data_IF_943260534196
#
_entry.id   IF_943260534196
#
_cell.length_a   1.000
_cell.length_b   1.000
_cell.length_c   1.000
_cell.angle_alpha   90.00
_cell.angle_beta   90.00
_cell.angle_gamma   90.00
#
_symmetry.space_group_name_H-M   'P 1'
#
loop_
_entity.id
_entity.type
_entity.pdbx_description
1 polymer ?
#
# COMPACT_ATOMS: atom_id res chain seq x y z
N UNK A 1 -24.02 32.48 -0.09
CA UNK A 1 -22.48 32.11 -0.14
C UNK A 1 -22.38 30.78 -0.20
N UNK A 2 -23.17 29.56 0.20
CA UNK A 2 -22.86 28.12 -0.08
C UNK A 2 -22.39 27.67 -1.54
N UNK A 3 -22.70 28.26 -1.98
CA UNK A 3 -22.48 27.82 -3.46
C UNK A 3 -20.72 27.59 -3.54
N UNK A 4 -20.03 28.81 -2.59
CA UNK A 4 -18.40 29.18 -2.61
C UNK A 4 -17.63 28.05 -1.63
N UNK A 5 -18.82 27.82 -0.70
CA UNK A 5 -18.15 26.46 0.56
C UNK A 5 -18.04 25.15 -0.17
N UNK A 6 -19.08 24.92 -1.14
CA UNK A 6 -19.17 23.70 -1.73
C UNK A 6 -17.89 23.59 -2.80
N UNK A 7 -17.58 24.70 -3.55
CA UNK A 7 -16.97 24.87 -4.43
C UNK A 7 -15.08 24.54 -3.96
N UNK A 8 -15.11 25.34 -2.66
CA UNK A 8 -13.83 25.25 -1.82
C UNK A 8 -13.63 23.74 -1.24
N UNK A 9 -15.03 23.37 -1.11
CA UNK A 9 -14.67 21.53 -0.49
C UNK A 9 -14.37 20.32 -1.50
N UNK A 10 -14.87 20.76 -2.37
CA UNK A 10 -14.70 20.11 -3.97
C UNK A 10 -13.27 19.87 -4.20
N UNK A 11 -12.61 20.77 -4.17
CA UNK A 11 -11.28 21.48 -4.91
C UNK A 11 -10.41 21.01 -3.85
N UNK A 12 -10.47 20.97 -2.14
CA UNK A 12 -9.53 20.22 -1.39
C UNK A 12 -9.95 18.45 -1.54
N UNK A 13 -10.94 18.16 -1.54
CA UNK A 13 -10.75 16.54 -1.97
C UNK A 13 -10.66 16.03 -2.98
N UNK A 14 -10.51 16.53 -4.19
CA UNK A 14 -9.62 16.46 -5.61
C UNK A 14 -8.50 16.66 -5.55
N UNK A 15 -7.69 17.49 -4.76
CA UNK A 15 -6.27 17.97 -4.98
C UNK A 15 -5.44 16.55 -5.00
N UNK A 16 -5.13 15.73 -5.62
CA UNK A 16 -4.33 14.58 -5.35
C UNK A 16 -2.95 14.95 -4.52
N UNK A 17 -2.36 16.42 -4.96
CA UNK A 17 -1.11 16.54 -4.62
C UNK A 17 -0.83 16.03 -2.60
N UNK A 18 -1.64 16.48 -2.29
CA UNK A 18 -2.47 16.73 -0.54
C UNK A 18 -3.15 15.27 0.08
N UNK A 19 -2.94 14.03 -1.35
CA UNK A 19 -3.42 12.88 -0.69
C UNK A 19 -2.25 12.46 0.62
N UNK A 20 -3.22 11.61 1.57
CA UNK A 20 -2.90 11.62 2.87
C UNK A 20 -2.71 10.42 3.22
N UNK A 21 -2.27 9.00 4.38
CA UNK A 21 -2.80 8.69 4.82
C UNK A 21 -3.40 8.49 6.41
N UNK A 22 -4.53 8.42 6.69
CA UNK A 22 -4.55 8.38 7.68
C UNK A 22 -4.64 7.55 8.53
N UNK A 23 -3.60 7.16 9.75
CA UNK A 23 -2.99 6.39 10.34
C UNK A 23 -3.48 6.47 11.81
N UNK A 24 -4.37 5.96 12.69
CA UNK A 24 -4.82 6.31 13.66
C UNK A 24 -5.52 7.53 13.69
N UNK A 25 -5.23 8.63 14.31
CA UNK A 25 -5.74 10.07 14.65
C UNK A 25 -4.83 10.66 13.62
N UNK A 26 -3.98 10.48 13.37
CA UNK A 26 -3.38 11.06 13.00
C UNK A 26 -2.78 11.28 11.14
N UNK A 27 -2.44 11.89 10.39
CA UNK A 27 -2.64 12.40 8.99
C UNK A 27 -0.96 12.49 8.66
N UNK A 28 -0.60 11.67 7.29
CA UNK A 28 0.75 11.02 7.36
C UNK A 28 0.75 11.63 5.23
N UNK A 29 0.99 12.72 4.79
CA UNK A 29 1.72 13.25 3.63
C UNK A 29 2.83 12.28 3.09
N UNK A 30 3.26 12.47 2.03
CA UNK A 30 4.03 11.57 1.48
C UNK A 30 5.34 12.45 1.75
N UNK A 31 5.48 13.22 2.16
CA UNK A 31 6.91 13.75 2.49
C UNK A 31 7.18 13.27 3.76
N UNK A 32 6.19 13.28 4.69
CA UNK A 32 6.23 12.71 6.32
C UNK A 32 6.68 11.20 6.21
N UNK A 33 6.14 10.35 4.91
CA UNK A 33 5.76 8.73 4.72
C UNK A 33 7.56 9.07 4.49
N UNK A 34 8.05 9.76 3.84
CA UNK A 34 9.79 9.64 3.28
C UNK A 34 10.57 9.73 4.25
N UNK A 35 10.24 10.41 5.31
CA UNK A 35 10.93 10.46 6.58
C UNK A 35 11.28 9.14 7.63
N UNK A 36 9.78 8.31 6.77
CA UNK A 36 10.05 6.93 8.12
C UNK A 36 10.96 6.15 7.20
N UNK A 37 11.88 6.10 7.74
CA UNK A 37 13.24 5.18 7.27
C UNK A 37 12.97 3.13 7.98
N UNK A 38 12.27 2.99 8.61
CA UNK A 38 11.68 2.27 9.31
C UNK A 38 10.68 1.75 8.06
N UNK A 39 10.36 1.89 7.05
CA UNK A 39 9.09 1.44 6.33
C UNK A 39 10.47 1.44 5.44
N UNK A 40 11.46 1.93 4.81
CA UNK A 40 11.91 1.40 3.74
C UNK A 40 12.54 0.42 4.44
N UNK A 41 13.30 0.28 5.51
CA UNK A 41 13.88 -1.04 6.04
C UNK A 41 12.99 -2.42 6.08
N UNK A 42 12.00 -2.07 6.26
CA UNK A 42 10.91 -3.22 6.40
C UNK A 42 10.70 -3.64 4.41
N UNK A 43 10.35 -2.62 3.82
CA UNK A 43 10.24 -2.92 2.38
C UNK A 43 11.13 -3.38 1.51
N UNK A 44 12.54 -2.86 2.40
CA UNK A 44 14.19 -3.16 1.56
C UNK A 44 14.20 -4.88 2.15
N UNK A 45 13.85 -5.19 2.94
CA UNK A 45 13.95 -6.50 3.36
C UNK A 45 12.94 -7.52 2.68
N UNK A 46 11.84 -7.28 2.37
CA UNK A 46 10.85 -8.50 1.58
C UNK A 46 10.87 -8.01 0.27
N UNK A 47 11.80 -7.43 -0.27
CA UNK A 47 11.89 -7.06 -1.76
C UNK A 47 12.70 -8.08 -2.16
N UNK A 48 12.33 -8.85 -3.38
CA UNK A 48 12.48 -10.36 -3.81
C UNK A 48 12.58 -11.79 -3.12
N UNK A 49 11.31 -11.39 -2.50
CA UNK A 49 10.97 -12.36 -1.40
C UNK A 49 10.60 -13.40 -2.23
N UNK A 50 9.81 -13.24 -3.18
CA UNK A 50 9.05 -13.93 -3.95
C UNK A 50 10.40 -15.02 -5.05
N UNK A 51 11.51 -14.71 -5.03
CA UNK A 51 12.51 -15.39 -5.50
C UNK A 51 13.21 -16.26 -4.94
N UNK A 52 13.10 -16.38 -3.85
CA UNK A 52 13.92 -16.89 -2.72
C UNK A 52 12.76 -18.34 -1.76
N UNK A 53 11.41 -18.29 -2.24
CA UNK A 53 10.51 -19.30 -1.58
C UNK A 53 9.86 -19.93 -2.79
N UNK A 54 9.05 -21.13 -2.66
CA UNK A 54 8.37 -22.02 -3.96
C UNK A 54 6.81 -21.33 -3.63
N UNK A 55 6.86 -20.54 -4.47
CA UNK A 55 5.63 -19.95 -4.91
C UNK A 55 4.32 -21.08 -5.27
N UNK A 56 4.38 -22.08 -5.39
CA UNK A 56 3.34 -23.43 -5.36
C UNK A 56 3.50 -23.33 -3.73
N UNK A 57 3.74 -23.31 -2.56
CA UNK A 57 3.55 -23.84 -1.45
C UNK A 57 2.75 -22.40 -0.79
N UNK A 58 1.30 -22.30 -1.29
CA UNK A 58 0.65 -21.52 -0.56
C UNK A 58 1.29 -20.41 0.90
N UNK A 59 1.46 -22.05 1.83
CA UNK A 59 1.59 -21.63 3.25
C UNK A 59 2.68 -21.02 3.77
N UNK A 60 3.90 -21.43 2.90
CA UNK A 60 5.04 -20.46 2.71
C UNK A 60 4.76 -18.90 2.21
N UNK A 61 4.57 -18.90 1.05
CA UNK A 61 4.49 -17.22 0.98
C UNK A 61 3.21 -16.21 1.50
N UNK A 62 2.17 -17.20 1.95
CA UNK A 62 1.34 -16.49 3.39
C UNK A 62 1.77 -16.03 4.58
N UNK A 63 2.91 -17.25 5.05
CA UNK A 63 3.80 -16.55 5.87
C UNK A 63 4.70 -15.53 5.93
N UNK A 64 5.28 -15.77 4.58
CA UNK A 64 6.25 -14.29 4.11
C UNK A 64 5.44 -13.25 4.49
N UNK A 65 4.27 -12.82 3.92
CA UNK A 65 3.49 -11.79 3.66
C UNK A 65 2.81 -11.33 5.07
N UNK A 66 2.27 -12.28 5.47
CA UNK A 66 1.82 -12.30 6.82
C UNK A 66 2.69 -11.37 7.93
N UNK A 67 3.93 -12.03 7.98
CA UNK A 67 5.11 -11.88 8.74
C UNK A 67 5.31 -9.87 8.00
N UNK A 68 5.38 -9.62 7.18
CA UNK A 68 6.00 -8.25 6.53
C UNK A 68 4.59 -7.44 6.88
N UNK A 69 3.40 -7.80 6.70
CA UNK A 69 1.73 -7.31 7.41
C UNK A 69 2.14 -7.11 9.12
N UNK A 70 2.78 -7.98 9.60
CA UNK A 70 2.69 -7.66 11.19
C UNK A 70 4.01 -6.84 11.71
N UNK A 71 5.09 -6.64 11.12
CA UNK A 71 6.08 -5.93 11.20
C UNK A 71 5.12 -3.95 10.71
N UNK A 72 4.62 -4.27 9.26
CA UNK A 72 3.88 -3.00 9.49
C UNK A 72 2.87 -2.31 10.02
N UNK A 73 2.32 -3.29 10.55
CA UNK A 73 0.97 -3.34 11.90
C UNK A 73 1.73 -3.07 13.45
N UNK A 74 2.84 -3.59 13.39
CA UNK A 74 3.70 -2.83 14.48
C UNK A 74 4.08 -1.14 14.92
N UNK A 75 4.62 -1.13 13.25
CA UNK A 75 4.89 0.29 13.42
C UNK A 75 3.35 1.16 13.71
N UNK A 76 2.39 0.79 13.57
CA UNK A 76 0.74 1.30 13.61
C UNK A 76 0.35 1.63 12.28
N UNK A 77 1.33 1.05 11.04
CA UNK A 77 0.84 1.68 9.60
C UNK A 77 -0.06 0.63 8.68
N UNK A 78 -1.86 1.12 9.41
CA UNK A 78 -2.84 0.77 8.41
C UNK A 78 -3.72 2.01 8.27
N UNK A 79 -3.39 1.89 6.92
CA UNK A 79 -4.07 3.32 6.03
C UNK A 79 -5.51 2.94 6.73
N UNK A 80 -6.23 3.79 7.30
CA UNK A 80 -7.39 3.55 7.67
C UNK A 80 -8.93 4.16 6.32
N UNK A 81 -7.84 4.92 5.57
CA UNK A 81 -8.66 5.86 4.70
C UNK A 81 -7.96 5.06 3.13
N UNK A 82 -7.78 3.56 2.95
CA UNK A 82 -7.35 2.81 1.79
C UNK A 82 -8.93 2.61 1.46
N UNK A 83 -10.44 3.08 1.40
CA UNK A 83 -11.32 3.07 0.70
C UNK A 83 -11.27 3.93 -0.73
N UNK A 84 -11.12 5.09 0.20
CA UNK A 84 -10.79 6.39 -0.80
C UNK A 84 -9.72 5.97 -1.77
N UNK A 85 -8.81 5.13 -1.44
CA UNK A 85 -7.87 5.18 -2.41
C UNK A 85 -8.45 4.38 -3.69
N UNK A 86 -9.39 3.10 -2.91
CA UNK A 86 -9.86 2.17 -3.85
C UNK A 86 -11.03 3.11 -5.10
N UNK A 87 -11.25 3.95 -4.12
CA UNK A 87 -13.03 3.63 -5.44
C UNK A 87 -12.27 5.32 -6.20
N UNK A 88 -11.10 5.67 -6.42
CA UNK A 88 -10.59 6.71 -6.79
C UNK A 88 -9.56 6.29 -7.96
N UNK A 89 -8.94 5.13 -7.36
CA UNK A 89 -8.06 4.60 -8.32
C UNK A 89 -8.53 3.33 -9.27
N UNK A 90 -9.47 2.59 -8.23
CA UNK A 90 -9.84 1.13 -8.97
C UNK A 90 -9.44 0.32 -8.76
N UNK A 91 -8.49 -0.38 -7.22
CA UNK A 91 -7.60 -1.38 -7.13
C UNK A 91 -8.38 -2.68 -7.49
N UNK A 92 -9.66 -2.79 -7.35
CA UNK A 92 -10.20 -3.97 -7.41
C UNK A 92 -9.73 -4.56 -9.14
N UNK A 93 -9.55 -3.72 -9.95
CA UNK A 93 -9.72 -3.65 -11.60
C UNK A 93 -7.75 -2.94 -12.01
N UNK A 94 -7.10 -2.81 -10.81
CA UNK A 94 -5.90 -2.36 -10.96
C UNK A 94 -5.26 -3.18 -11.89
N UNK A 95 -3.83 -2.81 -12.88
CA UNK A 95 -3.04 -3.61 -13.63
C UNK A 95 -1.76 -3.42 -12.86
N UNK A 96 -1.04 -4.08 -13.83
CA UNK A 96 0.40 -4.35 -13.09
C UNK A 96 1.03 -2.76 -13.57
N UNK A 97 0.89 -2.48 -14.29
CA UNK A 97 1.39 -1.04 -15.23
C UNK A 97 1.45 0.24 -14.48
N UNK A 98 -0.39 0.09 -14.13
CA UNK A 98 -0.37 0.96 -13.03
C UNK A 98 0.46 0.85 -11.62
N UNK A 99 -0.20 -0.05 -11.04
CA UNK A 99 1.00 -0.05 -9.95
C UNK A 99 2.37 0.29 -10.12
N UNK A 100 2.86 0.45 -11.06
CA UNK A 100 4.32 1.35 -11.43
C UNK A 100 4.06 2.67 -10.88
N UNK A 101 3.23 3.14 -11.54
CA UNK A 101 3.27 4.26 -11.25
C UNK A 101 2.47 5.30 -10.42
N UNK A 102 2.35 4.68 -9.27
CA UNK A 102 1.32 4.81 -7.95
C UNK A 102 2.42 5.80 -7.06
N UNK A 103 2.42 7.15 -6.14
CA UNK A 103 3.14 7.32 -5.13
C UNK A 103 3.33 6.08 -4.09
N UNK A 104 4.63 6.87 -3.37
CA UNK A 104 4.50 6.51 -2.24
C UNK A 104 2.72 6.05 -1.00
N UNK A 105 2.36 7.24 -1.03
CA UNK A 105 1.05 7.18 -0.33
C UNK A 105 -0.02 6.00 -0.86
N UNK A 106 -0.20 6.14 -2.35
CA UNK A 106 -0.96 5.15 -3.12
C UNK A 106 -0.54 3.88 -2.96
N UNK A 107 0.48 3.64 -3.30
CA UNK A 107 1.14 2.06 -2.76
C UNK A 107 1.13 1.72 -1.85
N UNK A 108 1.21 2.77 -0.85
CA UNK A 108 0.93 2.43 0.95
C UNK A 108 -0.95 1.51 0.73
N UNK A 109 -1.79 2.36 0.98
CA UNK A 109 -2.77 2.37 0.16
C UNK A 109 -3.24 1.03 -0.41
N UNK A 110 -2.64 0.95 -1.40
CA UNK A 110 -2.76 -0.66 -1.88
C UNK A 110 -2.44 -2.04 -1.05
N UNK A 111 -0.99 -1.77 -0.29
CA UNK A 111 -1.14 -2.64 0.60
C UNK A 111 -1.78 -2.83 1.87
N UNK A 112 -2.19 -1.99 2.09
CA UNK A 112 -3.69 -1.90 2.98
C UNK A 112 -4.78 -2.84 2.31
N UNK A 113 -4.90 -2.69 1.48
CA UNK A 113 -6.65 -3.15 0.57
C UNK A 113 -6.19 -4.36 0.18
N UNK A 114 -4.47 -4.57 -0.12
CA UNK A 114 -4.26 -6.29 0.12
C UNK A 114 -4.51 -7.16 1.38
N UNK A 115 -3.75 -6.75 2.03
CA UNK A 115 -4.04 -7.02 3.77
C UNK A 115 -5.40 -6.98 4.06
N UNK A 116 -6.66 -6.32 3.76
CA UNK A 116 -8.06 -6.23 4.50
C UNK A 116 -8.87 -7.10 3.43
N UNK A 117 -8.10 -7.49 2.22
CA UNK A 117 -8.93 -8.49 1.40
C UNK A 117 -8.20 -9.80 1.94
N UNK A 118 -7.33 -10.06 2.50
CA UNK A 118 -7.10 -11.30 3.26
C UNK A 118 -7.53 -11.79 4.43
N UNK A 119 -7.79 -10.55 5.63
CA UNK A 119 -8.66 -10.75 6.61
C UNK A 119 -9.54 -10.85 6.46
N UNK A 120 -10.81 -10.10 5.53
CA UNK A 120 -11.59 -10.47 5.30
C UNK A 120 -12.38 -11.64 4.71
N UNK A 121 -11.94 -12.13 3.96
CA UNK A 121 -11.37 -13.88 3.56
C UNK A 121 -11.65 -14.95 4.79
N UNK A 122 -10.82 -14.45 5.66
CA UNK A 122 -10.60 -15.40 6.63
C UNK A 122 -8.79 -15.95 6.64
N UNK A 123 -8.56 -15.95 5.35
CA UNK A 123 -7.45 -16.51 5.03
C UNK A 123 -7.53 -17.33 3.47
N UNK A 124 -8.53 -17.83 3.34
CA UNK A 124 -9.57 -18.59 2.22
C UNK A 124 -8.99 -18.25 1.00
N UNK A 125 -9.22 -17.06 0.89
CA UNK A 125 -9.02 -17.03 -0.79
C UNK A 125 -7.74 -16.24 -1.46
N UNK A 126 -6.45 -17.73 -0.51
CA UNK A 126 -4.89 -17.37 -1.15
C UNK A 126 -4.54 -16.03 -1.69
N UNK A 127 -5.25 -14.93 -0.94
CA UNK A 127 -4.83 -13.55 -1.52
C UNK A 127 -3.43 -13.14 -1.73
N UNK A 128 -2.65 -13.17 -0.53
CA UNK A 128 -1.31 -12.33 -0.79
C UNK A 128 -0.79 -14.18 -1.76
N UNK A 129 -0.84 -15.58 -1.64
CA UNK A 129 0.03 -15.96 -2.86
C UNK A 129 -0.80 -15.47 -3.95
N UNK A 130 -2.04 -15.08 -4.56
CA UNK A 130 -2.59 -14.82 -5.78
C UNK A 130 -1.81 -13.46 -6.01
N UNK A 131 -1.91 -12.67 -5.01
CA UNK A 131 -0.95 -11.47 -5.51
C UNK A 131 0.51 -11.29 -5.72
N UNK A 132 0.85 -12.48 -5.25
CA UNK A 132 2.74 -12.77 -5.43
C UNK A 132 2.71 -13.21 -6.83
N UNK A 133 1.79 -14.40 -7.09
CA UNK A 133 2.02 -14.76 -8.39
C UNK A 133 1.57 -14.33 -9.84
N UNK A 134 0.68 -13.18 -9.50
CA UNK A 134 0.10 -12.45 -10.27
C UNK A 134 1.25 -10.68 -10.10
N UNK A 135 2.03 -10.75 -9.54
CA UNK A 135 3.14 -9.83 -9.31
C UNK A 135 3.02 -8.24 -8.52
N UNK A 136 1.24 -8.34 -8.47
CA UNK A 136 1.04 -7.37 -7.57
C UNK A 136 1.49 -6.67 -6.41
N UNK A 137 1.84 -7.51 -5.46
CA UNK A 137 2.98 -7.45 -4.01
C UNK A 137 3.83 -7.36 -4.46
N UNK A 138 4.71 -8.15 -5.23
CA UNK A 138 6.67 -8.10 -5.64
C UNK A 138 6.39 -6.86 -6.39
N UNK A 139 5.86 -6.36 -7.05
CA UNK A 139 6.28 -5.00 -7.68
C UNK A 139 5.94 -3.51 -7.04
N UNK A 140 4.72 -3.56 -6.25
CA UNK A 140 4.83 -2.85 -5.06
C UNK A 140 5.72 -2.71 -3.87
N UNK A 141 6.11 -3.69 -3.45
CA UNK A 141 7.40 -3.42 -3.10
C UNK A 141 8.55 -2.64 -3.88
N UNK A 142 8.90 -3.26 -4.73
CA UNK A 142 9.96 -2.90 -5.56
C UNK A 142 9.61 -1.23 -6.00
N UNK A 143 8.38 -0.83 -6.27
CA UNK A 143 7.73 0.62 -6.46
C UNK A 143 7.87 1.32 -4.87
N UNK A 144 7.84 1.09 -3.40
CA UNK A 144 7.74 2.02 -2.54
C UNK A 144 9.74 1.90 -2.40
N UNK A 145 10.51 0.79 -2.39
CA UNK A 145 11.54 1.03 -2.24
C UNK A 145 12.30 1.87 -3.22
N UNK A 146 12.22 1.73 -4.63
CA UNK A 146 12.34 2.82 -5.36
C UNK A 146 12.07 4.26 -5.36
N UNK A 147 10.93 4.38 -4.63
CA UNK A 147 10.36 6.03 -4.57
C UNK A 147 11.45 6.20 -2.90
N UNK A 148 11.76 5.66 -2.16
CA UNK A 148 12.68 5.91 -1.08
C UNK A 148 14.15 6.02 -1.24
N UNK A 149 14.55 5.45 -2.48
CA UNK A 149 16.40 5.48 -2.47
C UNK A 149 16.12 6.32 -3.85
N UNK A 150 15.25 6.87 -4.53
CA UNK A 150 15.34 8.26 -5.50
C UNK A 150 14.98 9.63 -4.85
N UNK A 151 14.22 9.03 -3.39
CA UNK A 151 13.65 10.75 -3.12
C UNK A 151 13.70 10.56 -1.69
N UNK A 152 14.08 9.99 -0.80
CA UNK A 152 14.46 9.91 0.40
C UNK A 152 15.43 10.23 0.70
N UNK A 153 16.62 10.60 0.25
CA UNK A 153 18.17 11.01 0.25
C UNK A 153 18.04 12.65 0.72
#
# INVERSE_FOLDING_TARGET
MGLFGMFKKKEETQDLSKKYLSIGDKRFDEEDMLKRKDLYEIFKKYQGYEKTIDLSDSKEVNKKISSMMSELFNLKIVCKNYNEFQNEIGFNTITLNKTENLNLIESMAFITFIQRQDYMSGGNADVYTNNTKNGFIPQTINRIVSIYESRGK
#
